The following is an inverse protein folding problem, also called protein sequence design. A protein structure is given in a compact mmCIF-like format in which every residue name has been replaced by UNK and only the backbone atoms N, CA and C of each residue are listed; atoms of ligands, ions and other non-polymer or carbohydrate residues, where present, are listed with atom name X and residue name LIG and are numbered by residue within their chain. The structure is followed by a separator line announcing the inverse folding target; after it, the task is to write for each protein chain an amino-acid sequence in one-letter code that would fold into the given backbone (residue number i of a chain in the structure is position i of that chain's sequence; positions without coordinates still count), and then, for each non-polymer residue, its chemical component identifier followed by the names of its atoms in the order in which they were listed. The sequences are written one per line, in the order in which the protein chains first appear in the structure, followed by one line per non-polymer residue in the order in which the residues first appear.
data_IF_325958544351
#
_entry.id   IF_325958544351
#
_cell.length_a   1.000
_cell.length_b   1.000
_cell.length_c   1.000
_cell.angle_alpha   90.00
_cell.angle_beta   90.00
_cell.angle_gamma   90.00
#
_symmetry.space_group_name_H-M   'P 1'
#
loop_
_entity.id
_entity.type
_entity.pdbx_description
1 polymer ?
#
# COMPACT_ATOMS: atom_id res chain seq x y z
N UNK A 1 -14.15 3.68 -11.99
CA UNK A 1 -12.54 4.76 -12.65
C UNK A 1 -13.29 6.08 -12.82
N UNK A 2 -11.99 7.10 -12.94
CA UNK A 2 -12.27 8.24 -12.94
C UNK A 2 -13.10 9.17 -14.61
N UNK A 3 -12.70 8.17 -15.52
CA UNK A 3 -13.24 8.21 -16.84
C UNK A 3 -14.59 8.46 -16.62
N UNK A 4 -15.59 7.49 -16.18
CA UNK A 4 -16.87 7.29 -16.01
C UNK A 4 -17.73 8.09 -15.25
N UNK A 5 -16.51 9.43 -14.42
CA UNK A 5 -17.40 10.30 -14.12
C UNK A 5 -17.63 11.46 -14.53
N UNK A 6 -17.66 11.23 -16.03
CA UNK A 6 -17.77 12.67 -17.08
C UNK A 6 -16.77 13.72 -16.63
N UNK A 7 -15.85 13.84 -15.79
CA UNK A 7 -15.27 14.96 -15.04
C UNK A 7 -13.57 14.30 -15.28
N UNK A 8 -13.36 13.54 -15.93
CA UNK A 8 -12.12 13.26 -16.28
C UNK A 8 -11.67 12.68 -17.67
N UNK A 9 -10.65 12.58 -18.36
CA UNK A 9 -10.63 12.46 -19.24
C UNK A 9 -8.84 11.58 -19.20
N UNK A 10 -8.72 10.59 -19.86
CA UNK A 10 -7.36 9.15 -19.84
C UNK A 10 -6.68 9.58 -21.02
N UNK A 11 -5.69 11.05 -20.66
CA UNK A 11 -4.96 11.32 -22.07
C UNK A 11 -3.42 10.36 -22.12
N UNK A 12 -3.05 9.63 -20.89
CA UNK A 12 -1.71 9.36 -20.76
C UNK A 12 -2.24 7.66 -19.78
N UNK A 13 -1.12 6.67 -20.54
CA UNK A 13 -1.04 5.71 -19.41
C UNK A 13 0.60 5.09 -19.84
N UNK A 14 0.65 4.86 -18.71
CA UNK A 14 2.13 4.02 -18.46
C UNK A 14 1.77 2.90 -17.86
N UNK A 15 2.93 2.31 -18.24
CA UNK A 15 2.98 0.59 -17.16
C UNK A 15 4.29 -0.06 -18.35
N UNK A 16 5.36 -0.81 -17.21
CA UNK A 16 6.79 -1.10 -17.47
C UNK A 16 6.16 -2.66 -18.27
N UNK A 17 4.77 -3.16 -18.29
CA UNK A 17 4.50 -4.50 -18.79
C UNK A 17 3.34 -4.06 -19.55
N UNK A 18 3.53 -4.09 -21.17
CA UNK A 18 2.68 -4.24 -21.82
C UNK A 18 1.38 -5.40 -21.36
N UNK A 19 1.80 -6.38 -21.39
CA UNK A 19 0.73 -7.56 -20.67
C UNK A 19 -0.04 -6.49 -19.64
N UNK A 20 -0.15 -6.30 -19.13
CA UNK A 20 -0.66 -5.46 -17.91
C UNK A 20 -1.83 -4.33 -18.00
N UNK A 21 -0.85 -3.74 -19.37
CA UNK A 21 -1.47 -2.65 -20.16
C UNK A 21 -2.47 -2.67 -20.96
N UNK A 22 -2.65 -3.95 -21.37
CA UNK A 22 -3.14 -4.21 -22.88
C UNK A 22 -4.78 -4.05 -22.65
N UNK A 23 -5.71 -4.01 -21.56
CA UNK A 23 -6.86 -3.90 -21.43
C UNK A 23 -7.07 -2.05 -21.45
N UNK A 24 -6.37 -1.70 -20.39
CA UNK A 24 -5.98 -0.27 -20.41
C UNK A 24 -6.15 0.69 -21.71
N UNK A 25 -4.90 0.27 -22.69
CA UNK A 25 -4.70 0.70 -23.93
C UNK A 25 -5.76 0.69 -25.08
N UNK A 26 -6.50 -0.60 -24.90
CA UNK A 26 -7.25 -1.27 -25.60
C UNK A 26 -8.61 -0.27 -25.17
N UNK A 27 -9.03 -0.04 -24.12
CA UNK A 27 -10.26 0.67 -23.60
C UNK A 27 -9.80 2.29 -23.96
N UNK A 28 -8.54 3.21 -23.45
CA UNK A 28 -8.28 4.15 -24.20
C UNK A 28 -7.65 4.25 -25.20
N UNK A 29 -8.22 4.04 -26.59
CA UNK A 29 -7.18 3.87 -27.87
C UNK A 29 -6.71 5.87 -28.06
N UNK A 30 -7.27 6.53 -27.02
CA UNK A 30 -6.53 8.26 -27.91
C UNK A 30 -5.28 8.41 -26.42
N UNK A 31 -5.40 7.64 -25.74
CA UNK A 31 -4.52 7.85 -24.41
C UNK A 31 -2.45 7.71 -24.98
N UNK A 32 -2.05 8.64 -25.00
CA UNK A 32 -0.72 7.89 -25.38
C UNK A 32 -0.42 7.12 -24.28
N UNK A 33 0.80 6.47 -25.18
CA UNK A 33 1.49 5.11 -23.65
C UNK A 33 2.82 5.07 -23.97
N UNK A 34 3.53 5.08 -22.50
CA UNK A 34 4.86 5.04 -22.36
C UNK A 34 5.13 4.11 -21.40
N UNK A 35 6.30 3.53 -21.23
CA UNK A 35 6.90 2.72 -20.82
C UNK A 35 7.23 3.29 -19.35
N UNK A 36 8.16 4.34 -19.17
CA UNK A 36 9.09 5.30 -17.92
C UNK A 36 7.94 6.34 -17.74
N UNK A 37 7.82 6.21 -16.71
CA UNK A 37 6.89 7.50 -15.72
C UNK A 37 8.00 8.89 -16.10
N UNK A 38 8.92 8.70 -16.11
CA UNK A 38 9.64 9.90 -15.96
C UNK A 38 9.75 10.69 -17.83
N UNK A 39 9.62 9.58 -18.38
CA UNK A 39 9.17 10.46 -19.83
C UNK A 39 8.32 10.80 -20.12
N UNK A 40 6.90 10.27 -19.66
CA UNK A 40 6.05 10.55 -19.70
C UNK A 40 6.01 12.10 -18.74
N UNK A 41 6.33 12.22 -17.89
CA UNK A 41 5.76 13.44 -17.21
C UNK A 41 6.86 14.48 -17.56
N UNK A 42 7.71 13.92 -18.30
CA UNK A 42 8.94 15.17 -18.95
C UNK A 42 7.78 16.00 -20.25
N UNK A 43 7.85 14.33 -20.73
CA UNK A 43 7.28 15.06 -22.31
C UNK A 43 5.75 16.04 -21.77
N UNK A 44 5.18 15.49 -21.35
CA UNK A 44 3.02 15.87 -21.08
C UNK A 44 2.87 16.43 -20.02
N UNK A 45 3.90 17.00 -18.69
CA UNK A 45 3.32 17.85 -18.13
C UNK A 45 2.60 19.21 -18.22
N UNK A 46 2.60 19.59 -19.56
CA UNK A 46 1.96 20.97 -19.83
C UNK A 46 0.57 20.14 -20.64
N UNK A 47 0.04 18.97 -20.20
CA UNK A 47 -1.12 18.52 -20.78
C UNK A 47 -1.74 17.12 -19.80
N UNK A 48 -1.64 17.24 -18.65
CA UNK A 48 -2.27 16.58 -17.63
C UNK A 48 -2.48 17.12 -16.43
N UNK A 49 -3.68 17.21 -15.92
CA UNK A 49 -4.13 18.01 -14.45
C UNK A 49 -3.12 17.39 -13.58
N UNK A 50 -3.45 15.74 -13.29
CA UNK A 50 -3.71 14.83 -12.42
C UNK A 50 -3.11 13.63 -12.34
N UNK A 51 -2.77 12.75 -11.80
CA UNK A 51 -1.65 11.22 -11.58
C UNK A 51 -3.04 10.30 -11.22
N UNK A 52 -3.10 9.35 -10.95
CA UNK A 52 -3.26 7.88 -10.67
C UNK A 52 -2.56 7.27 -10.74
N UNK A 53 -1.33 6.28 -9.75
CA UNK A 53 -0.66 5.92 -9.15
C UNK A 53 -0.88 4.70 -8.68
N UNK A 54 -0.23 3.71 -9.25
CA UNK A 54 -0.98 2.19 -9.08
C UNK A 54 0.32 0.92 -9.33
N UNK A 55 1.37 1.80 -9.06
CA UNK A 55 2.43 0.78 -9.35
C UNK A 55 2.38 -0.33 -7.95
N UNK A 56 3.64 -0.81 -8.15
CA UNK A 56 3.91 -1.45 -6.71
C UNK A 56 4.39 -0.19 -5.63
N UNK A 57 4.41 -0.69 -4.53
CA UNK A 57 4.66 0.06 -2.86
C UNK A 57 5.96 0.87 -3.18
N UNK A 58 6.65 0.19 -3.52
CA UNK A 58 8.38 0.77 -3.31
C UNK A 58 8.52 1.92 -4.91
N UNK A 59 7.47 1.80 -5.37
CA UNK A 59 7.08 2.81 -6.43
C UNK A 59 6.32 4.20 -6.02
N UNK A 60 5.72 3.62 -5.68
CA UNK A 60 4.73 4.58 -5.16
C UNK A 60 5.45 6.72 -5.12
N UNK A 61 5.86 6.14 -4.01
CA UNK A 61 6.44 7.96 -3.39
C UNK A 61 7.28 8.29 -4.55
N UNK A 62 8.02 8.07 -4.95
CA UNK A 62 8.91 8.21 -5.51
C UNK A 62 8.00 9.40 -7.14
N UNK A 63 7.28 8.43 -7.42
CA UNK A 63 6.34 8.33 -8.86
C UNK A 63 5.21 9.92 -8.27
N UNK A 64 4.78 9.55 -6.79
CA UNK A 64 3.81 10.48 -6.17
C UNK A 64 4.47 12.17 -6.43
N UNK A 65 6.18 12.06 -5.60
CA UNK A 65 6.66 13.17 -5.54
C UNK A 65 7.10 14.14 -6.39
N UNK A 66 7.56 13.41 -7.89
CA UNK A 66 7.56 13.80 -8.77
C UNK A 66 6.65 14.73 -9.34
N UNK A 67 5.12 14.05 -9.40
CA UNK A 67 4.17 14.75 -9.68
C UNK A 67 3.82 15.79 -8.62
N UNK A 68 3.97 16.10 -8.13
CA UNK A 68 3.52 16.69 -6.68
C UNK A 68 4.43 17.94 -6.89
N UNK A 69 5.87 18.30 -7.30
CA UNK A 69 6.68 18.91 -7.60
C UNK A 69 6.23 19.33 -9.37
N UNK A 70 5.68 18.68 -10.43
CA UNK A 70 5.07 19.53 -11.21
C UNK A 70 3.94 20.33 -11.20
N UNK A 71 3.73 20.10 -9.83
CA UNK A 71 1.91 20.76 -9.60
C UNK A 71 0.85 20.34 -9.83
N UNK A 72 1.26 18.83 -9.88
CA UNK A 72 0.09 17.82 -10.72
C UNK A 72 -0.36 17.56 -9.32
N UNK A 73 -2.08 17.09 -9.11
CA UNK A 73 -2.82 16.14 -8.53
C UNK A 73 -2.67 15.29 -8.38
N UNK A 74 -2.45 14.44 -7.10
CA UNK A 74 -2.44 12.65 -7.08
C UNK A 74 -3.45 11.86 -6.31
N UNK A 75 -3.78 10.70 -7.08
CA UNK A 75 -4.18 10.11 -6.58
C UNK A 75 -3.15 8.51 -6.30
N UNK A 76 -2.85 8.29 -4.84
CA UNK A 76 -1.99 7.25 -4.95
C UNK A 76 -2.95 6.17 -4.81
N UNK A 77 -2.81 4.47 -4.86
CA UNK A 77 -3.11 3.70 -4.40
C UNK A 77 -2.50 3.29 -2.91
N UNK A 78 -3.31 2.30 -2.00
CA UNK A 78 -2.82 2.03 -1.12
C UNK A 78 -1.66 0.87 -0.83
N UNK A 79 -1.04 0.69 -0.21
CA UNK A 79 -0.25 1.68 0.66
C UNK A 79 0.04 2.75 0.01
N UNK A 80 0.29 4.17 0.34
CA UNK A 80 0.57 5.35 0.07
C UNK A 80 1.91 5.31 -0.16
N UNK A 81 2.88 4.89 0.37
CA UNK A 81 4.86 5.05 0.93
C UNK A 81 4.85 3.00 0.99
N UNK A 82 5.82 3.18 1.23
CA UNK A 82 6.90 2.14 1.36
C UNK A 82 7.25 2.08 2.49
N UNK A 83 7.47 3.34 3.16
CA UNK A 83 7.82 3.56 4.44
C UNK A 83 7.36 5.01 4.86
N UNK A 84 7.49 5.33 6.30
CA UNK A 84 6.90 6.07 7.01
C UNK A 84 7.47 7.75 6.97
N UNK A 85 9.24 7.63 6.05
CA UNK A 85 9.71 8.91 5.83
C UNK A 85 9.28 8.98 4.89
N UNK A 86 8.74 8.70 3.98
CA UNK A 86 7.89 8.48 2.29
C UNK A 86 6.80 9.32 2.91
N UNK A 87 6.09 8.86 3.39
CA UNK A 87 4.76 8.97 4.07
C UNK A 87 4.38 10.70 4.86
N UNK A 88 5.90 10.42 5.22
CA UNK A 88 6.33 12.30 5.83
C UNK A 88 6.33 13.28 4.73
N UNK A 89 7.34 12.70 3.55
CA UNK A 89 7.87 13.75 2.75
C UNK A 89 6.83 14.01 1.77
N UNK A 90 5.83 12.91 1.33
CA UNK A 90 4.43 13.30 0.45
C UNK A 90 3.54 14.14 1.16
N UNK A 91 3.73 14.37 2.49
CA UNK A 91 2.95 15.23 3.17
C UNK A 91 3.24 16.61 2.99
N UNK A 92 4.49 16.86 2.80
CA UNK A 92 5.11 18.49 3.02
C UNK A 92 4.98 18.55 2.26
N UNK A 93 5.22 17.80 0.82
CA UNK A 93 5.01 18.03 -0.43
C UNK A 93 4.07 18.83 -1.10
N UNK A 94 2.86 17.95 -0.49
CA UNK A 94 1.55 18.12 -0.96
C UNK A 94 1.37 19.50 -0.29
N UNK A 95 1.57 20.18 1.17
CA UNK A 95 1.22 21.27 1.70
C UNK A 95 2.42 22.23 1.04
N UNK A 96 3.61 21.83 0.37
CA UNK A 96 4.24 22.86 -0.40
C UNK A 96 4.36 23.00 -1.74
N UNK A 97 3.42 22.31 -2.48
CA UNK A 97 3.41 22.31 -4.11
C UNK A 97 1.77 22.64 -4.09
N UNK A 98 0.90 22.64 -2.67
CA UNK A 98 -0.32 23.47 -3.20
C UNK A 98 -1.02 22.28 -3.86
N UNK A 99 -1.04 21.16 -4.14
CA UNK A 99 -1.72 20.39 -4.78
C UNK A 99 -3.23 19.52 -4.06
N UNK A 100 -3.87 19.22 -4.53
CA UNK A 100 -4.94 17.94 -3.71
C UNK A 100 -4.10 16.58 -3.97
N UNK A 101 -4.52 15.78 -2.89
CA UNK A 101 -4.34 14.39 -3.03
C UNK A 101 -5.22 13.51 -1.93
N UNK A 102 -4.96 12.25 -3.19
CA UNK A 102 -5.78 11.07 -2.60
C UNK A 102 -5.13 9.87 -2.33
N UNK A 103 -5.22 9.67 -1.04
CA UNK A 103 -4.98 7.68 -1.17
C UNK A 103 -6.11 7.14 -1.58
N UNK A 104 -5.85 5.95 -2.32
CA UNK A 104 -6.96 4.35 -2.61
C UNK A 104 -7.05 4.01 -1.84
N UNK A 105 -7.90 4.51 -0.55
CA UNK A 105 -8.49 3.80 0.50
C UNK A 105 -9.59 3.72 0.25
N UNK A 106 -10.29 2.55 -0.91
CA UNK A 106 -11.75 2.68 -1.00
C UNK A 106 -12.53 1.83 0.03
N UNK A 107 -12.62 1.32 1.09
CA UNK A 107 -12.96 0.95 2.14
C UNK A 107 -13.35 2.17 3.02
N UNK A 108 -12.46 2.47 3.32
CA UNK A 108 -12.48 4.12 3.99
C UNK A 108 -13.75 4.58 3.56
N UNK A 109 -14.24 4.79 2.34
CA UNK A 109 -15.94 5.38 1.71
C UNK A 109 -16.63 4.63 1.66
N UNK A 110 -16.74 3.17 2.14
CA UNK A 110 -17.62 2.35 2.29
C UNK A 110 -18.94 2.51 3.41
N UNK A 111 -20.11 2.14 3.87
CA UNK A 111 -21.38 2.56 4.22
C UNK A 111 -20.65 1.83 5.72
N UNK A 112 -20.11 0.76 5.87
CA UNK A 112 -19.64 -0.06 7.24
C UNK A 112 -18.59 1.13 7.83
N UNK A 113 -17.13 1.66 7.70
CA UNK A 113 -16.69 2.32 8.54
C UNK A 113 -17.70 3.55 8.88
N UNK A 114 -18.76 4.48 8.03
CA UNK A 114 -19.32 5.50 8.41
C UNK A 114 -20.34 4.97 9.59
N UNK A 115 -21.21 3.92 9.24
CA UNK A 115 -22.26 3.34 10.52
C UNK A 115 -21.63 2.75 11.72
N UNK A 116 -20.23 2.61 11.57
CA UNK A 116 -19.29 2.14 13.18
C UNK A 116 -19.29 3.09 13.60
N UNK A 117 -18.87 4.64 12.74
CA UNK A 117 -18.94 5.79 13.95
C UNK A 117 -20.37 6.09 13.69
N UNK A 118 -20.96 6.37 13.33
CA UNK A 118 -22.20 6.64 13.42
C UNK A 118 -23.04 6.19 15.16
N UNK A 119 -22.73 4.89 15.25
CA UNK A 119 -23.16 3.73 16.61
C UNK A 119 -22.46 4.21 17.61
N UNK A 120 -20.91 4.76 17.00
CA UNK A 120 -19.81 4.76 18.42
C UNK A 120 -20.51 6.70 18.69
N UNK A 121 -20.76 7.68 17.77
CA UNK A 121 -20.46 8.45 18.23
C UNK A 121 -22.51 8.78 18.95
N UNK A 122 -23.36 7.98 18.74
CA UNK A 122 -24.53 7.98 19.06
C UNK A 122 -24.77 7.07 20.76
N UNK A 123 -23.49 6.16 21.13
CA UNK A 123 -22.98 5.98 22.41
C UNK A 123 -23.44 4.56 22.53
N UNK A 124 -23.54 4.11 21.12
CA UNK A 124 -24.26 2.68 21.48
C UNK A 124 -23.16 1.20 21.58
N UNK A 125 -22.34 2.00 22.00
CA UNK A 125 -20.93 0.82 22.06
C UNK A 125 -20.26 0.97 23.30
N UNK A 126 -20.19 2.35 23.62
CA UNK A 126 -20.01 2.23 24.86
C UNK A 126 -18.30 2.64 24.47
N UNK A 127 -17.60 2.77 26.01
CA UNK A 127 -16.04 2.93 26.25
C UNK A 127 -15.91 1.89 25.35
N UNK A 128 -14.31 2.14 24.53
CA UNK A 128 -13.33 1.28 23.61
C UNK A 128 -12.44 1.15 24.07
N UNK A 129 -11.82 0.36 24.63
CA UNK A 129 -10.78 0.27 25.30
C UNK A 129 -9.73 -1.25 24.56
N UNK A 130 -10.11 -1.87 23.71
CA UNK A 130 -9.48 -2.61 22.86
C UNK A 130 -10.29 -2.56 21.46
N UNK A 131 -9.83 -3.01 20.77
CA UNK A 131 -9.90 -3.51 19.22
C UNK A 131 -8.97 -4.87 18.85
N UNK A 132 -9.49 -5.45 17.80
CA UNK A 132 -9.00 -6.72 17.15
C UNK A 132 -9.55 -6.31 15.88
N UNK A 133 -8.24 -6.64 14.67
CA UNK A 133 -8.13 -6.16 13.73
C UNK A 133 -7.45 -7.65 13.30
N UNK A 134 -7.93 -8.50 12.47
CA UNK A 134 -7.33 -9.30 11.60
C UNK A 134 -7.80 -10.04 10.37
N UNK A 135 -6.55 -10.44 9.79
CA UNK A 135 -6.83 -10.90 7.80
C UNK A 135 -6.37 -12.36 7.86
N UNK A 136 -7.34 -12.97 6.98
CA UNK A 136 -6.47 -13.91 6.01
C UNK A 136 -5.22 -13.91 5.29
N UNK A 137 -5.08 -12.79 5.15
CA UNK A 137 -3.35 -12.46 4.20
C UNK A 137 -2.64 -12.41 5.24
N UNK A 138 -0.73 -13.06 4.64
CA UNK A 138 -1.11 -13.11 3.45
C UNK A 138 -1.68 -14.28 2.36
N UNK A 139 -2.07 -13.55 1.19
CA UNK A 139 -2.35 -14.63 0.06
C UNK A 139 -1.20 -14.60 -0.93
N UNK A 140 -0.34 -14.68 -0.93
CA UNK A 140 0.88 -14.50 -1.31
C UNK A 140 2.04 -15.50 -0.73
N UNK A 141 3.45 -15.66 -1.58
CA UNK A 141 4.34 -16.01 -0.62
C UNK A 141 4.82 -15.25 0.54
N UNK A 142 5.03 -15.18 2.03
CA UNK A 142 6.15 -14.34 2.56
C UNK A 142 6.37 -15.72 3.67
N UNK A 143 7.83 -14.95 3.78
CA UNK A 143 8.00 -15.93 5.24
C UNK A 143 8.99 -17.29 5.16
N UNK A 144 9.54 -16.36 3.18
CA UNK A 144 10.19 -18.06 2.75
C UNK A 144 11.47 -17.33 1.51
N UNK A 145 13.00 -18.05 1.73
CA UNK A 145 13.97 -17.13 0.92
C UNK A 145 13.73 -16.77 -0.11
N UNK A 146 14.22 -15.91 -0.48
CA UNK A 146 14.33 -15.60 -2.26
C UNK A 146 14.86 -16.74 -2.71
N UNK A 147 13.76 -16.59 -4.70
CA UNK A 147 13.88 -18.02 -5.20
C UNK A 147 16.08 -18.00 -5.52
N UNK A 148 16.18 -19.32 -5.45
CA UNK A 148 17.73 -19.20 -6.15
C UNK A 148 17.81 -19.69 -7.94
N UNK A 149 16.20 -19.95 -7.87
CA UNK A 149 16.14 -20.05 -9.58
C UNK A 149 16.12 -18.95 -10.42
N UNK A 150 16.48 -18.51 -11.13
CA UNK A 150 16.59 -16.92 -11.99
C UNK A 150 15.14 -17.52 -12.89
N UNK A 151 14.97 -16.51 -13.66
CA UNK A 151 13.71 -16.91 -14.74
C UNK A 151 14.02 -16.05 -15.36
N UNK A 152 13.99 -15.98 -17.12
CA UNK A 152 13.63 -14.90 -18.12
C UNK A 152 12.91 -13.96 -17.92
N UNK A 153 13.92 -12.89 -18.11
CA UNK A 153 12.07 -11.63 -18.31
C UNK A 153 11.51 -11.49 -19.22
N UNK A 154 9.99 -11.38 -19.46
CA UNK A 154 9.22 -11.61 -20.27
C UNK A 154 9.56 -10.41 -21.22
N UNK A 155 9.21 -10.54 -22.59
CA UNK A 155 9.84 -9.59 -23.41
C UNK A 155 9.19 -8.35 -22.75
N UNK A 156 7.94 -8.32 -22.80
CA UNK A 156 6.87 -7.11 -22.60
C UNK A 156 6.81 -6.02 -21.29
N UNK A 157 8.05 -7.01 -20.52
CA UNK A 157 8.61 -6.27 -19.37
C UNK A 157 9.73 -5.75 -19.19
N UNK A 158 9.56 -4.38 -18.81
CA UNK A 158 11.36 -3.49 -18.36
C UNK A 158 11.28 -3.70 -16.88
N UNK A 159 12.36 -4.84 -16.44
CA UNK A 159 12.64 -5.11 -15.20
C UNK A 159 13.32 -4.58 -14.80
N UNK A 160 14.33 -3.34 -14.88
CA UNK A 160 15.17 -2.28 -14.60
C UNK A 160 14.07 -0.93 -14.44
N UNK A 161 13.34 -0.64 -15.02
CA UNK A 161 12.26 0.09 -14.76
C UNK A 161 11.04 -0.30 -13.78
N UNK A 162 10.94 -1.42 -13.65
CA UNK A 162 9.77 -2.26 -12.68
C UNK A 162 10.78 -2.27 -11.16
N UNK A 163 11.56 -2.77 -11.08
CA UNK A 163 12.64 -2.41 -10.33
C UNK A 163 12.49 -1.37 -9.73
N UNK A 164 12.59 0.31 -10.42
CA UNK A 164 13.01 1.91 -9.70
C UNK A 164 13.57 1.79 -8.75
N UNK A 165 13.90 2.40 -7.80
CA UNK A 165 14.20 2.86 -6.65
C UNK A 165 14.99 1.47 -5.76
N UNK A 166 14.35 0.21 -5.87
CA UNK A 166 14.72 -0.69 -5.18
C UNK A 166 16.08 -1.53 -5.56
N UNK A 167 17.12 -1.98 -4.73
CA UNK A 167 18.15 -2.61 -4.87
C UNK A 167 18.17 -3.35 -5.90
N UNK A 168 18.98 -3.84 -6.98
CA UNK A 168 18.98 -4.78 -8.18
C UNK A 168 18.99 -6.02 -7.75
N UNK A 169 17.45 -7.16 -8.29
CA UNK A 169 17.70 -8.36 -7.82
C UNK A 169 17.53 -9.22 -9.61
N UNK A 170 17.76 -9.99 -9.32
CA UNK A 170 17.63 -11.09 -10.62
C UNK A 170 16.33 -11.25 -10.94
N UNK A 171 15.50 -11.34 -11.80
CA UNK A 171 13.78 -11.98 -12.11
C UNK A 171 13.73 -12.88 -11.87
N UNK A 172 13.13 -13.56 -11.24
CA UNK A 172 12.74 -14.35 -10.46
C UNK A 172 10.94 -14.86 -10.74
N UNK A 173 10.33 -15.99 -11.17
CA UNK A 173 8.90 -16.64 -11.96
C UNK A 173 8.05 -16.34 -10.78
N UNK A 174 6.82 -16.25 -11.12
CA UNK A 174 5.14 -15.60 -10.10
C UNK A 174 6.18 -14.53 -9.25
N UNK A 175 6.95 -13.53 -9.36
CA UNK A 175 7.12 -12.78 -8.43
C UNK A 175 5.69 -11.66 -9.27
N UNK A 176 5.76 -10.91 -10.48
CA UNK A 176 4.98 -10.12 -10.54
C UNK A 176 4.09 -10.84 -11.59
N UNK A 177 2.27 -10.29 -11.29
CA UNK A 177 2.37 -8.76 -10.78
C UNK A 177 1.94 -8.44 -9.57
N UNK A 178 2.10 -9.70 -8.73
CA UNK A 178 0.92 -9.62 -7.82
C UNK A 178 1.94 -9.90 -6.05
N UNK A 179 2.94 -10.80 -6.18
CA UNK A 179 3.81 -11.48 -4.86
C UNK A 179 4.51 -10.86 -4.43
N UNK A 180 5.37 -9.79 -5.48
CA UNK A 180 6.39 -8.83 -4.50
C UNK A 180 5.98 -8.50 -3.23
N UNK A 181 4.85 -8.22 -2.58
CA UNK A 181 4.20 -8.02 -1.57
C UNK A 181 5.13 -8.59 -0.42
N UNK A 182 5.25 -9.76 -0.71
CA UNK A 182 6.01 -10.55 0.62
C UNK A 182 7.59 -10.41 0.37
N UNK A 183 8.04 -9.42 0.46
CA UNK A 183 9.41 -8.54 -0.27
C UNK A 183 9.63 -7.55 0.43
N UNK A 184 10.41 -7.10 1.17
CA UNK A 184 10.66 -5.95 1.82
C UNK A 184 11.34 -5.09 0.89
N UNK A 185 12.12 -5.39 -0.20
CA UNK A 185 12.18 -4.39 -1.30
C UNK A 185 11.08 -3.70 -2.00
N UNK A 186 10.04 -4.03 -2.15
CA UNK A 186 9.07 -3.84 -2.71
C UNK A 186 7.85 -3.53 -2.07
N UNK A 187 7.33 -4.50 -1.03
CA UNK A 187 6.13 -4.18 -0.67
C UNK A 187 6.26 -4.15 1.01
N UNK A 188 5.39 -4.39 1.63
CA UNK A 188 5.23 -3.63 3.14
C UNK A 188 3.88 -5.47 4.26
N UNK A 189 4.26 -6.14 3.19
CA UNK A 189 3.71 -7.05 3.44
C UNK A 189 2.20 -7.06 4.17
N UNK A 190 1.57 -7.94 4.81
CA UNK A 190 0.32 -8.34 5.33
C UNK A 190 -0.39 -6.63 6.31
N UNK A 191 0.59 -6.75 6.66
CA UNK A 191 -0.15 -5.81 7.36
C UNK A 191 -0.05 -3.90 7.05
N UNK A 192 0.99 -3.97 5.97
CA UNK A 192 0.90 -2.90 5.29
C UNK A 192 -0.04 -2.86 3.91
N UNK A 193 -0.37 -3.91 3.57
CA UNK A 193 -1.25 -3.70 2.87
C UNK A 193 -2.62 -4.07 3.09
N UNK A 194 -2.91 -4.67 4.14
CA UNK A 194 -4.64 -4.91 4.52
C UNK A 194 -4.56 -4.17 6.01
N UNK A 195 -3.52 -3.68 6.70
CA UNK A 195 -3.84 -2.77 7.78
C UNK A 195 -4.37 -1.54 7.83
N UNK A 196 -4.07 -0.55 6.30
CA UNK A 196 -4.49 0.57 5.87
C UNK A 196 -6.08 0.68 5.57
N UNK A 197 -6.53 -1.00 5.02
CA UNK A 197 -8.00 -0.80 5.19
C UNK A 197 -8.74 -1.74 5.96
N UNK A 198 -8.29 -2.58 6.82
CA UNK A 198 -8.80 -2.89 8.00
C UNK A 198 -8.91 -1.61 9.17
N UNK A 199 -8.08 -0.69 9.79
CA UNK A 199 -7.78 -0.11 10.86
C UNK A 199 -7.95 0.95 10.52
N UNK A 200 -8.60 1.55 9.32
CA UNK A 200 -8.80 2.62 8.67
C UNK A 200 -10.62 2.94 9.88
N UNK A 201 -11.11 1.95 10.04
CA UNK A 201 -12.23 2.21 10.69
C UNK A 201 -12.15 2.82 12.12
N UNK A 202 -11.28 2.01 12.83
CA UNK A 202 -10.63 1.82 14.56
C UNK A 202 -10.41 3.46 14.64
N UNK A 203 -9.30 4.25 13.54
CA UNK A 203 -8.52 5.30 13.79
C UNK A 203 -9.59 6.74 13.60
N UNK A 204 -10.43 6.16 12.43
CA UNK A 204 -11.56 6.96 12.34
C UNK A 204 -12.83 7.43 13.36
N UNK A 205 -13.20 6.42 14.12
CA UNK A 205 -14.04 6.06 14.87
C UNK A 205 -13.40 6.67 16.04
N UNK A 206 -12.88 6.25 16.88
CA UNK A 206 -11.85 6.62 17.92
C UNK A 206 -10.80 7.56 18.14
N UNK A 207 -10.30 8.63 17.34
CA UNK A 207 -9.95 9.19 16.51
C UNK A 207 -7.94 8.99 16.82
N UNK A 208 -7.89 7.97 16.61
CA UNK A 208 -6.45 7.56 16.40
C UNK A 208 -5.48 8.15 15.80
N UNK A 209 -4.63 8.30 16.36
CA UNK A 209 -2.98 9.16 15.62
C UNK A 209 -1.99 8.15 15.70
N UNK A 210 -1.01 8.31 16.67
CA UNK A 210 0.33 7.48 16.86
C UNK A 210 -0.06 7.13 17.77
N UNK A 211 0.66 5.54 17.85
CA UNK A 211 1.47 4.57 18.59
C UNK A 211 2.18 5.26 19.74
N UNK A 212 2.36 5.25 21.35
CA UNK A 212 3.18 5.43 21.85
C UNK A 212 4.04 4.13 22.08
N UNK A 213 3.59 2.89 22.15
CA UNK A 213 4.24 1.59 22.46
C UNK A 213 3.58 0.84 21.24
N UNK A 214 5.07 -0.31 20.68
CA UNK A 214 4.61 -1.35 19.64
C UNK A 214 4.85 -2.52 20.33
N UNK A 215 4.18 -4.24 20.49
CA UNK A 215 5.05 -5.21 20.61
C UNK A 215 4.71 -5.91 19.31
N UNK A 216 5.75 -7.04 18.74
CA UNK A 216 5.18 -7.60 17.64
C UNK A 216 5.80 -8.95 18.04
N UNK A 217 4.78 -9.59 17.42
CA UNK A 217 5.23 -11.40 17.68
C UNK A 217 5.00 -11.96 16.28
N UNK A 218 5.99 -12.86 15.66
CA UNK A 218 5.85 -13.19 14.34
C UNK A 218 5.82 -14.50 14.29
N UNK A 219 5.20 -15.98 13.31
CA UNK A 219 5.53 -17.38 13.31
C UNK A 219 6.77 -17.55 12.84
N UNK A 220 7.18 -18.32 13.78
CA UNK A 220 8.60 -19.26 13.00
C UNK A 220 8.17 -19.90 12.29
N UNK A 221 9.41 -20.00 11.37
CA UNK A 221 9.28 -21.41 10.14
C UNK A 221 10.62 -21.77 10.54
N UNK A 222 10.67 -23.42 10.21
CA UNK A 222 11.36 -23.79 10.38
C UNK A 222 11.45 -24.95 9.13
N UNK A 223 12.98 -24.90 8.93
CA UNK A 223 13.59 -25.46 7.59
C UNK A 223 13.97 -27.12 7.25
N UNK A 224 14.07 -27.49 8.91
CA UNK A 224 14.97 -28.76 9.35
C UNK A 224 14.43 -29.22 10.56
N UNK A 225 14.73 -30.51 11.04
CA UNK A 225 14.54 -30.99 12.27
C UNK A 225 15.23 -29.95 13.37
N UNK A 226 14.43 -28.44 14.05
CA UNK A 226 15.46 -28.09 15.27
C UNK A 226 16.13 -27.19 14.59
N UNK A 227 15.84 -26.46 13.37
CA UNK A 227 16.32 -25.82 12.38
C UNK A 227 15.64 -24.40 12.37
N UNK A 228 15.39 -23.33 12.81
CA UNK A 228 14.92 -22.27 12.60
C UNK A 228 15.30 -21.47 11.18
N UNK A 229 14.14 -20.94 10.33
CA UNK A 229 15.02 -20.26 9.05
C UNK A 229 14.99 -19.05 9.36
N UNK A 230 16.18 -17.70 8.96
CA UNK A 230 15.96 -16.69 8.99
C UNK A 230 15.49 -16.31 7.68
N UNK A 231 14.33 -15.23 7.04
CA UNK A 231 14.77 -14.79 6.09
C UNK A 231 14.01 -13.46 6.44
N UNK A 232 15.61 -12.93 6.34
CA UNK A 232 15.29 -11.11 6.34
C UNK A 232 14.71 -10.40 5.50
N UNK A 233 14.73 -10.86 4.22
CA UNK A 233 14.29 -9.82 3.40
C UNK A 233 13.00 -10.30 3.06
N UNK A 234 12.05 -11.22 3.44
CA UNK A 234 10.21 -11.40 2.83
C UNK A 234 9.90 -11.24 4.73
N UNK A 235 8.83 -10.86 3.99
CA UNK A 235 8.01 -10.22 5.54
C UNK A 235 7.31 -11.83 6.43
N UNK A 236 7.23 -11.64 7.24
CA UNK A 236 7.08 -12.89 8.17
C UNK A 236 5.92 -13.42 8.13
N UNK A 237 6.11 -14.99 8.14
CA UNK A 237 4.76 -15.70 7.73
C UNK A 237 2.88 -15.23 8.58
N UNK A 238 3.44 -14.68 9.56
CA UNK A 238 2.08 -14.44 10.39
C UNK A 238 2.61 -13.51 11.73
N UNK A 239 2.30 -12.72 11.54
CA UNK A 239 2.18 -11.50 12.62
C UNK A 239 1.03 -11.47 13.70
N UNK A 240 1.69 -10.88 15.23
CA UNK A 240 0.47 -10.89 16.15
C UNK A 240 1.35 -9.01 16.67
N UNK A 241 0.33 -8.23 16.12
CA UNK A 241 1.14 -6.69 16.53
C UNK A 241 -0.16 -5.81 17.43
N UNK A 242 0.58 -5.74 18.79
CA UNK A 242 0.08 -4.99 19.88
C UNK A 242 0.44 -3.62 19.47
N UNK A 243 -0.24 -2.69 19.54
CA UNK A 243 -0.01 -1.16 19.49
C UNK A 243 -1.12 -0.52 20.67
N UNK A 244 0.07 0.28 21.19
CA UNK A 244 -0.85 1.19 22.46
C UNK A 244 -1.02 2.76 22.25
N UNK A 245 -2.28 2.98 22.06
CA UNK A 245 -2.43 4.33 21.56
C UNK A 245 -3.17 5.53 22.83
N UNK A 246 -2.45 6.43 23.09
CA UNK A 246 -3.18 7.37 24.03
C UNK A 246 -4.53 7.68 24.20
N UNK A 247 -5.28 7.89 25.31
CA UNK A 247 -6.48 8.56 25.35
C UNK A 247 -6.83 9.82 24.17
N UNK A 248 -7.50 9.72 23.56
CA UNK A 248 -8.52 10.78 22.56
C UNK A 248 -9.77 11.25 22.88
N UNK A 249 -10.22 12.54 22.48
CA UNK A 249 -10.94 13.27 22.80
C UNK A 249 -12.20 12.30 22.67
N UNK A 250 -12.03 11.00 21.94
CA UNK A 250 -13.04 10.03 21.83
C UNK A 250 -13.21 8.96 22.64
N UNK A 251 -12.52 8.77 23.33
CA UNK A 251 -12.09 7.75 24.19
C UNK A 251 -11.41 8.06 25.82
N UNK A 252 -12.30 7.43 27.26
CA UNK A 252 -11.83 7.73 28.51
C UNK A 252 -10.45 7.45 28.63
N UNK A 253 -9.80 6.41 28.05
CA UNK A 253 -8.32 6.03 28.39
C UNK A 253 -7.70 5.51 26.90
N UNK A 254 -6.45 5.12 27.22
CA UNK A 254 -5.83 4.30 26.32
C UNK A 254 -6.49 3.62 25.46
N UNK A 255 -5.91 3.51 24.34
CA UNK A 255 -6.79 2.21 23.13
C UNK A 255 -5.27 1.15 23.19
N UNK A 256 -5.95 -0.24 23.30
CA UNK A 256 -4.42 -1.41 22.43
C UNK A 256 -5.83 -1.57 21.71
N UNK A 257 -4.32 -1.88 20.29
CA UNK A 257 -4.97 -2.20 19.09
C UNK A 257 -4.16 -3.54 18.28
N UNK A 258 -4.68 -4.45 18.42
CA UNK A 258 -4.72 -5.91 17.85
C UNK A 258 -4.53 -6.26 16.60
N UNK A 259 -3.48 -6.30 15.38
CA UNK A 259 -3.40 -6.57 14.26
C UNK A 259 -2.81 -8.55 14.16
N UNK A 260 -3.40 -9.30 13.73
CA UNK A 260 -3.45 -10.50 13.63
C UNK A 260 -3.27 -10.75 11.88
N UNK A 261 -2.09 -11.12 11.59
CA UNK A 261 -2.15 -11.54 10.21
C UNK A 261 -1.90 -13.26 9.54
N UNK A 262 -1.62 -13.44 9.04
CA UNK A 262 -1.21 -14.87 8.45
C UNK A 262 -2.23 -16.25 9.20
N UNK A 263 -3.40 -15.90 9.44
CA UNK A 263 -4.73 -17.35 9.47
C UNK A 263 -4.60 -17.06 11.18
N UNK A 264 -3.66 -16.28 12.54
CA UNK A 264 -4.21 -15.73 13.64
C UNK A 264 -5.44 -14.69 13.67
N UNK A 265 -6.21 -15.37 14.61
CA UNK A 265 -7.40 -14.93 14.83
C UNK A 265 -6.92 -14.47 16.83
N UNK A 266 -8.49 -13.57 17.20
CA UNK A 266 -8.42 -12.96 18.31
C UNK A 266 -8.95 -14.63 19.22
N UNK A 267 -8.72 -14.75 20.31
CA UNK A 267 -9.56 -15.66 20.98
C UNK A 267 -10.62 -15.45 21.22
#
# INVERSE_FOLDING_TARGET
MFDKSGKADIGFLCDVDTRRAADSVKAFPKAKFYKDWREMYEKESKNFDAVSVSTPDHNHAVQAMAAMQLGKHVYVQKPLAHDIFEARALTAAAKKYNVVTQMGNQGASNNGPRQMKEWYDAGLIGDVHTVYAFTDRPVWPQGIPWSANKADIPKELDWDLWLGTAPYKEFVDKLVPFNWRGWWDYGTGALGDMGCHLLEAPFSVLGLKYATEVQASVGSVYVDEFKRGYFPDSCPPSSHVTLKFPKTAKTKGDVTVHWMDGGVQPE
#
